data_IF_531594180171
#
_entry.id   IF_531594180171
#
_cell.length_a   1.000
_cell.length_b   1.000
_cell.length_c   1.000
_cell.angle_alpha   90.00
_cell.angle_beta   90.00
_cell.angle_gamma   90.00
#
_symmetry.space_group_name_H-M   'P 1'
#
loop_
_entity.id
_entity.type
_entity.pdbx_description
1 polymer ?
#
# COMPACT_ATOMS: atom_id res chain seq x y z
N UNK A 1 22.76 -17.81 72.29
CA UNK A 1 23.54 -18.34 70.97
C UNK A 1 22.90 -19.17 70.77
N UNK A 2 21.83 -19.06 69.71
CA UNK A 2 21.83 -19.01 68.56
C UNK A 2 21.71 -20.62 67.95
N UNK A 3 21.07 -20.33 66.94
CA UNK A 3 20.53 -21.57 66.31
C UNK A 3 20.90 -22.07 65.30
N UNK A 4 20.94 -23.06 64.51
CA UNK A 4 20.79 -23.73 63.19
C UNK A 4 20.53 -25.43 63.07
N UNK A 5 18.94 -25.44 62.87
CA UNK A 5 18.34 -26.94 62.02
C UNK A 5 18.63 -26.95 60.35
N UNK A 6 19.78 -28.24 60.52
CA UNK A 6 19.95 -28.36 59.20
C UNK A 6 18.97 -29.19 58.40
N UNK A 7 18.46 -28.62 57.34
CA UNK A 7 17.89 -29.43 56.36
C UNK A 7 18.34 -31.01 55.73
N UNK A 8 17.27 -31.65 55.89
CA UNK A 8 17.58 -32.86 55.11
C UNK A 8 15.76 -33.30 54.55
N UNK A 9 15.67 -33.18 53.09
CA UNK A 9 15.23 -34.00 52.45
C UNK A 9 13.31 -34.28 52.81
N UNK A 10 12.54 -33.79 51.81
CA UNK A 10 11.82 -34.69 50.66
C UNK A 10 11.69 -34.41 49.06
N UNK A 11 11.72 -35.62 49.23
CA UNK A 11 12.10 -36.01 47.42
C UNK A 11 10.60 -35.34 46.84
N UNK A 12 11.03 -35.32 45.10
CA UNK A 12 10.32 -35.48 43.44
C UNK A 12 9.18 -35.00 43.67
N UNK A 13 9.22 -33.49 43.08
CA UNK A 13 8.55 -33.18 42.22
C UNK A 13 8.69 -32.83 41.00
N UNK A 14 7.92 -33.04 39.80
CA UNK A 14 8.19 -33.44 38.76
C UNK A 14 8.70 -32.14 37.42
N UNK A 15 9.72 -32.32 36.75
CA UNK A 15 10.29 -31.20 36.09
C UNK A 15 9.86 -30.05 35.38
N UNK A 16 10.00 -28.90 35.13
CA UNK A 16 9.16 -28.35 35.13
C UNK A 16 9.48 -28.24 33.21
N UNK A 17 8.87 -28.51 31.93
CA UNK A 17 8.63 -28.94 31.02
C UNK A 17 9.03 -27.15 30.30
N UNK A 18 9.76 -26.43 30.23
CA UNK A 18 10.15 -25.40 30.08
C UNK A 18 11.52 -25.42 29.12
N UNK A 19 11.95 -26.49 29.03
CA UNK A 19 13.57 -26.50 28.59
C UNK A 19 13.48 -26.35 27.31
N UNK A 20 12.62 -26.71 26.86
CA UNK A 20 12.37 -26.76 25.25
C UNK A 20 12.59 -25.33 24.49
N UNK A 21 12.15 -23.96 25.12
CA UNK A 21 12.25 -22.98 25.13
C UNK A 21 13.42 -22.44 25.34
N UNK A 22 14.69 -22.73 25.67
CA UNK A 22 15.89 -22.00 26.16
C UNK A 22 16.76 -22.71 24.36
N UNK A 23 16.51 -23.55 23.96
CA UNK A 23 16.58 -24.49 22.96
C UNK A 23 16.81 -23.67 21.53
N UNK A 24 15.61 -23.12 21.56
CA UNK A 24 14.42 -22.42 20.59
C UNK A 24 15.22 -21.04 20.69
N UNK A 25 15.58 -20.57 21.82
CA UNK A 25 16.00 -18.91 21.32
C UNK A 25 17.60 -19.41 21.53
N UNK A 26 18.02 -20.03 21.16
CA UNK A 26 19.02 -20.13 20.89
C UNK A 26 19.70 -20.29 19.15
N UNK A 27 18.77 -20.81 18.48
CA UNK A 27 18.82 -20.93 17.52
C UNK A 27 18.83 -19.85 16.17
N UNK A 28 17.73 -19.37 17.20
CA UNK A 28 17.49 -17.80 16.42
C UNK A 28 18.20 -16.97 16.17
N UNK A 29 18.89 -16.76 16.78
CA UNK A 29 20.66 -15.91 16.33
C UNK A 29 20.75 -15.35 14.73
N UNK A 30 20.66 -16.17 13.83
CA UNK A 30 20.85 -15.74 12.74
C UNK A 30 18.95 -15.36 11.99
N UNK A 31 17.86 -14.50 12.57
CA UNK A 31 16.61 -14.26 11.89
C UNK A 31 16.92 -12.70 11.71
N UNK A 32 16.58 -12.29 10.98
CA UNK A 32 16.38 -11.12 10.18
C UNK A 32 15.20 -10.21 11.49
N UNK A 33 15.72 -9.01 11.92
CA UNK A 33 14.67 -9.11 12.92
C UNK A 33 13.41 -8.72 12.21
N UNK A 34 12.33 -9.52 13.40
CA UNK A 34 11.13 -9.19 13.25
C UNK A 34 10.98 -7.27 13.10
N UNK A 35 9.81 -7.09 12.49
CA UNK A 35 9.67 -5.79 12.11
C UNK A 35 9.17 -5.34 13.44
N UNK A 36 9.53 -4.16 13.93
CA UNK A 36 9.31 -3.63 15.38
C UNK A 36 7.17 -3.48 15.50
N UNK A 37 7.20 -3.50 16.49
CA UNK A 37 5.28 -3.40 16.76
C UNK A 37 5.35 -2.02 16.11
N UNK A 38 6.12 -0.78 16.41
CA UNK A 38 5.52 0.38 15.77
C UNK A 38 5.76 0.76 14.57
N UNK A 39 6.68 0.03 13.53
CA UNK A 39 6.34 -0.34 12.06
C UNK A 39 5.18 -0.95 11.46
N UNK A 40 4.75 -1.91 12.26
CA UNK A 40 3.31 -2.49 11.97
C UNK A 40 2.39 -1.51 12.24
N UNK A 41 2.19 -0.68 13.55
CA UNK A 41 1.12 0.28 13.83
C UNK A 41 1.39 1.37 12.26
N UNK A 42 2.82 1.64 11.92
CA UNK A 42 2.47 2.48 10.72
C UNK A 42 1.70 1.89 9.78
N UNK A 43 2.44 0.64 9.31
CA UNK A 43 1.89 0.30 7.83
C UNK A 43 0.32 -0.09 8.34
N UNK A 44 -0.46 -0.74 9.17
CA UNK A 44 -1.79 -0.71 9.25
C UNK A 44 -2.54 0.79 9.10
N UNK A 45 -2.14 2.13 10.11
CA UNK A 45 -2.12 3.22 9.94
C UNK A 45 -2.18 3.77 8.03
N UNK A 46 -1.45 3.48 7.48
CA UNK A 46 -0.86 3.83 6.58
C UNK A 46 -2.08 3.17 5.55
N UNK A 47 -2.41 1.63 5.07
CA UNK A 47 -3.52 1.04 5.31
C UNK A 47 -4.61 1.34 4.92
N UNK A 48 -5.11 1.58 6.42
CA UNK A 48 -6.27 2.43 6.50
C UNK A 48 -6.57 3.63 5.86
N UNK A 49 -5.27 4.71 5.70
CA UNK A 49 -5.12 5.98 5.15
C UNK A 49 -5.68 5.96 3.70
N UNK A 50 -5.33 4.69 2.64
CA UNK A 50 -4.91 4.26 1.68
C UNK A 50 -6.51 4.43 1.40
N UNK A 51 -7.15 3.24 2.27
CA UNK A 51 -8.36 3.02 1.83
C UNK A 51 -9.57 3.64 1.78
N UNK A 52 -9.53 4.75 3.05
CA UNK A 52 -10.65 5.45 3.02
C UNK A 52 -10.33 6.94 1.87
N UNK A 53 -8.75 7.43 2.20
CA UNK A 53 -8.58 8.74 1.91
C UNK A 53 -7.94 8.67 0.05
N UNK A 54 -6.91 7.76 0.23
CA UNK A 54 -5.90 7.85 -1.10
C UNK A 54 -6.80 7.46 -2.20
N UNK A 55 -6.96 6.30 -1.97
CA UNK A 55 -7.49 5.11 -3.71
C UNK A 55 -8.50 6.60 -4.06
N UNK A 56 -9.38 7.03 -2.98
CA UNK A 56 -10.41 8.12 -3.92
C UNK A 56 -9.78 8.90 -4.48
N UNK A 57 -8.68 9.28 -4.40
CA UNK A 57 -7.59 10.94 -5.26
C UNK A 57 -6.94 10.64 -6.50
N UNK A 58 -7.18 9.27 -6.70
CA UNK A 58 -6.78 8.64 -7.84
C UNK A 58 -7.64 8.79 -9.50
N UNK A 59 -9.06 8.51 -9.27
CA UNK A 59 -10.01 8.95 -10.40
C UNK A 59 -10.71 9.70 -9.88
N UNK A 60 -11.35 10.52 -11.01
CA UNK A 60 -12.93 10.76 -10.30
C UNK A 60 -13.88 9.83 -11.65
N UNK A 61 -13.75 8.85 -12.47
CA UNK A 61 -14.23 8.08 -12.96
C UNK A 61 -14.64 6.91 -12.03
N UNK A 62 -16.44 6.37 -11.70
CA UNK A 62 -16.39 5.64 -10.96
C UNK A 62 -15.85 3.67 -10.53
N UNK A 63 -15.90 3.66 -12.79
CA UNK A 63 -15.13 2.37 -12.83
C UNK A 63 -13.52 2.12 -12.46
N UNK A 64 -13.05 3.30 -12.33
CA UNK A 64 -10.99 3.47 -12.05
C UNK A 64 -11.06 3.45 -10.84
N UNK A 65 -12.12 4.27 -9.99
CA UNK A 65 -12.23 4.32 -8.33
C UNK A 65 -12.13 3.12 -7.77
N UNK A 66 -12.98 2.29 -8.29
CA UNK A 66 -13.06 1.16 -7.87
C UNK A 66 -12.21 0.07 -7.81
N UNK A 67 -11.11 -0.17 -9.27
CA UNK A 67 -10.07 -0.45 -9.68
C UNK A 67 -9.08 -0.37 -7.95
N UNK A 68 -8.97 1.30 -8.36
CA UNK A 68 -7.71 1.80 -7.24
C UNK A 68 -8.40 1.18 -5.35
N UNK A 69 -9.87 1.38 -4.92
CA UNK A 69 -10.38 1.19 -4.12
C UNK A 69 -10.31 -0.50 -3.77
N UNK A 70 -10.18 -1.51 -4.53
CA UNK A 70 -10.80 -2.82 -4.24
C UNK A 70 -9.79 -3.55 -5.00
N UNK A 71 -9.08 -3.72 -6.43
CA UNK A 71 -8.66 -4.57 -7.23
C UNK A 71 -7.38 -4.44 -7.04
N UNK A 72 -6.69 -2.86 -6.58
CA UNK A 72 -5.18 -2.87 -6.57
C UNK A 72 -4.66 -2.98 -4.80
N UNK A 73 -5.84 -2.83 -3.92
CA UNK A 73 -5.21 -3.68 -2.41
C UNK A 73 -5.53 -5.20 -2.62
N UNK A 74 -6.34 -6.09 -3.48
CA UNK A 74 -6.51 -7.28 -3.63
C UNK A 74 -5.11 -7.99 -4.04
N UNK A 75 -4.65 -7.28 -4.86
CA UNK A 75 -3.53 -7.89 -5.86
C UNK A 75 -2.15 -7.06 -4.52
N UNK A 76 -2.23 -6.10 -3.99
CA UNK A 76 -1.55 -5.77 -3.30
C UNK A 76 -1.15 -7.11 -1.70
N UNK A 77 -2.55 -7.41 -1.05
CA UNK A 77 -2.07 -8.87 -0.50
C UNK A 77 -1.40 -9.75 -0.63
N UNK A 78 -1.96 -10.28 -2.31
CA UNK A 78 -0.91 -11.38 -2.85
C UNK A 78 0.37 -11.28 -3.48
N UNK A 79 0.67 -10.07 -3.55
CA UNK A 79 2.29 -10.01 -3.90
C UNK A 79 2.90 -8.38 -3.10
N UNK A 80 3.67 -8.66 -2.12
CA UNK A 80 4.49 -8.09 -1.39
C UNK A 80 4.77 -6.53 -1.97
N UNK A 81 5.53 -6.45 -3.06
CA UNK A 81 6.42 -5.65 -3.42
C UNK A 81 5.05 -4.26 -4.28
N UNK A 82 3.69 -4.80 -4.97
CA UNK A 82 2.30 -4.28 -4.90
C UNK A 82 2.20 -3.54 -3.46
N UNK A 83 1.85 -4.30 -2.52
CA UNK A 83 1.56 -3.40 -1.08
C UNK A 83 3.08 -2.22 -0.86
N UNK A 84 4.01 -2.73 -0.65
CA UNK A 84 4.80 -1.59 -0.65
C UNK A 84 4.43 -0.23 -1.15
N UNK A 85 4.38 -0.56 -2.64
CA UNK A 85 3.44 0.81 -3.57
C UNK A 85 2.89 1.27 -3.29
N UNK A 86 1.48 0.40 -2.69
CA UNK A 86 0.24 1.18 -2.05
C UNK A 86 0.42 1.95 -0.70
N UNK A 87 1.85 1.28 0.32
CA UNK A 87 1.93 2.39 1.37
C UNK A 87 2.68 3.51 1.16
N UNK A 88 3.57 3.51 0.29
CA UNK A 88 4.79 4.44 -0.23
C UNK A 88 3.33 5.73 -0.95
N UNK A 89 2.68 5.25 -1.55
CA UNK A 89 1.67 6.78 -2.26
C UNK A 89 0.62 6.86 -0.88
N UNK A 90 0.32 5.94 0.17
CA UNK A 90 -0.77 6.26 1.26
C UNK A 90 0.48 7.45 2.36
N UNK A 91 1.61 7.25 2.33
CA UNK A 91 2.38 7.92 2.80
C UNK A 91 3.03 8.93 2.36
N UNK A 92 3.08 9.51 0.94
CA UNK A 92 3.20 10.56 0.63
C UNK A 92 1.86 11.65 0.56
N UNK A 93 0.93 10.53 0.46
CA UNK A 93 -0.79 11.78 1.19
C UNK A 93 -0.79 12.06 2.41
N UNK A 94 -0.32 11.42 3.38
CA UNK A 94 -0.13 11.57 4.71
C UNK A 94 0.78 12.74 4.79
N UNK A 95 2.02 12.90 4.23
CA UNK A 95 3.17 13.72 4.54
C UNK A 95 2.32 14.94 3.81
N UNK A 96 2.08 14.93 2.75
CA UNK A 96 0.76 16.37 2.13
C UNK A 96 0.12 16.90 3.15
N UNK A 97 -0.59 15.95 3.50
CA UNK A 97 -2.04 16.23 4.53
C UNK A 97 -1.46 16.75 5.90
N UNK A 98 -0.01 16.38 6.47
CA UNK A 98 0.02 16.63 8.15
C UNK A 98 1.61 17.29 8.06
N UNK A 99 1.82 18.38 7.43
CA UNK A 99 3.08 19.10 7.50
C UNK A 99 3.82 18.75 8.73
N UNK A 100 3.59 18.69 9.83
CA UNK A 100 4.61 18.51 11.30
C UNK A 100 5.35 17.19 11.13
N UNK A 101 4.43 16.81 10.57
CA UNK A 101 5.02 14.93 10.71
C UNK A 101 5.59 14.38 9.20
N UNK A 102 6.02 15.33 8.14
CA UNK A 102 5.92 15.18 6.67
C UNK A 102 7.17 14.79 6.45
N UNK A 103 8.35 14.81 7.05
CA UNK A 103 9.49 14.35 7.15
C UNK A 103 9.56 12.60 7.07
N UNK A 104 8.85 12.34 8.26
CA UNK A 104 8.99 11.23 8.87
C UNK A 104 7.63 10.09 7.97
N UNK A 105 6.96 10.62 7.26
CA UNK A 105 6.19 9.80 6.33
C UNK A 105 6.90 10.28 5.34
N UNK A 106 7.76 10.81 4.60
CA UNK A 106 8.57 10.64 3.51
C UNK A 106 9.40 10.07 3.27
N UNK A 107 9.95 10.07 4.71
CA UNK A 107 11.31 9.05 5.20
C UNK A 107 10.61 7.15 4.99
N UNK A 108 9.33 7.26 5.51
CA UNK A 108 8.34 6.28 5.58
C UNK A 108 8.32 5.59 4.00
N UNK A 109 7.97 6.47 2.74
CA UNK A 109 7.21 6.25 1.94
C UNK A 109 8.95 5.93 0.57
N UNK A 110 9.53 6.47 0.88
CA UNK A 110 10.82 6.26 0.50
C UNK A 110 11.18 5.11 0.85
N UNK A 111 11.15 4.41 2.05
CA UNK A 111 11.63 3.16 2.73
C UNK A 111 10.77 2.27 1.60
N UNK A 112 9.22 2.23 1.29
CA UNK A 112 8.38 1.10 1.20
C UNK A 112 8.61 1.28 -0.65
N UNK A 113 8.94 2.29 -1.04
CA UNK A 113 9.27 2.41 -2.22
C UNK A 113 10.26 1.92 -3.13
N UNK A 114 11.61 2.13 -2.13
CA UNK A 114 12.82 0.99 -2.52
C UNK A 114 12.53 -0.03 -2.43
N UNK A 115 12.18 -0.58 -1.06
CA UNK A 115 11.93 -2.44 -0.90
C UNK A 115 10.92 -2.72 -1.97
N UNK A 116 9.78 -1.84 -2.35
CA UNK A 116 8.82 -2.45 -3.76
C UNK A 116 9.65 -2.24 -5.04
N UNK A 117 10.31 -1.54 -5.36
CA UNK A 117 11.78 -1.66 -6.48
C UNK A 117 12.24 -2.51 -6.94
N UNK A 118 13.31 -3.18 -6.00
CA UNK A 118 14.05 -3.73 -5.37
C UNK A 118 13.00 -5.50 -6.25
N UNK A 119 11.94 -5.94 -5.39
CA UNK A 119 11.67 -6.97 -6.26
C UNK A 119 11.14 -6.61 -7.18
N UNK A 120 10.44 -5.37 -7.17
CA UNK A 120 9.92 -5.02 -9.09
C UNK A 120 11.35 -5.39 -10.09
N UNK A 121 12.42 -4.35 -9.86
CA UNK A 121 13.38 -4.99 -10.58
C UNK A 121 14.30 -6.17 -10.80
N UNK A 122 13.81 -7.19 -9.97
CA UNK A 122 14.23 -8.66 -9.83
C UNK A 122 13.64 -9.47 -10.69
N UNK A 123 12.37 -8.70 -10.75
CA UNK A 123 11.07 -10.07 -11.45
C UNK A 123 10.69 -9.19 -12.77
N UNK A 124 11.63 -7.94 -13.43
CA UNK A 124 11.08 -7.41 -14.59
C UNK A 124 10.92 -8.88 -15.59
N UNK A 125 12.16 -9.23 -15.56
CA UNK A 125 12.72 -10.14 -16.80
C UNK A 125 11.76 -11.84 -16.45
N UNK A 126 10.88 -11.64 -15.85
CA UNK A 126 9.79 -12.85 -15.91
C UNK A 126 8.44 -12.54 -16.14
N UNK A 127 8.12 -11.61 -16.66
CA UNK A 127 6.65 -10.91 -16.89
C UNK A 127 6.36 -11.89 -18.39
N UNK A 128 4.86 -11.96 -18.01
CA UNK A 128 4.03 -13.13 -18.92
C UNK A 128 2.76 -12.87 -18.92
N UNK A 129 1.77 -13.30 -19.82
CA UNK A 129 0.23 -12.92 -19.91
C UNK A 129 -0.33 -13.55 -18.65
N UNK A 130 0.11 -14.20 -17.71
CA UNK A 130 -0.68 -14.48 -16.73
C UNK A 130 -0.32 -13.64 -15.53
N UNK A 131 1.18 -13.41 -15.53
CA UNK A 131 1.77 -12.05 -14.07
C UNK A 131 1.56 -10.44 -14.85
N UNK A 132 1.51 -10.47 -15.73
CA UNK A 132 2.11 -8.84 -15.76
C UNK A 132 0.68 -7.81 -15.22
N UNK A 133 -0.10 -8.34 -14.51
CA UNK A 133 -0.92 -7.24 -14.10
C UNK A 133 -0.74 -6.78 -12.61
N UNK A 134 0.46 -7.57 -11.84
CA UNK A 134 1.06 -7.37 -10.85
C UNK A 134 2.47 -6.00 -10.59
N UNK A 135 2.63 -6.16 -11.74
CA UNK A 135 4.03 -5.57 -12.53
C UNK A 135 3.82 -4.19 -12.99
N UNK A 136 2.05 -4.54 -13.69
CA UNK A 136 1.33 -3.08 -14.21
C UNK A 136 1.29 -2.00 -12.63
N UNK A 137 0.23 -3.16 -12.29
CA UNK A 137 -0.19 -2.15 -10.46
C UNK A 137 0.89 -1.38 -10.04
N UNK A 138 1.87 -2.10 -10.13
CA UNK A 138 2.94 -1.39 -9.03
C UNK A 138 3.74 -0.45 -10.01
N UNK A 139 4.23 -0.16 -10.85
CA UNK A 139 4.36 0.41 -11.85
C UNK A 139 3.36 2.06 -11.93
N UNK A 140 1.83 1.47 -11.94
CA UNK A 140 1.06 3.01 -12.07
C UNK A 140 1.40 3.45 -10.57
N UNK A 141 1.47 2.58 -9.49
CA UNK A 141 1.80 3.53 -7.92
C UNK A 141 2.83 3.91 -8.01
N UNK A 142 3.48 3.68 -8.95
CA UNK A 142 5.26 4.53 -9.02
C UNK A 142 5.10 5.48 -9.48
N UNK A 143 4.30 5.89 -10.72
CA UNK A 143 4.46 7.06 -11.25
C UNK A 143 3.63 7.80 -10.50
N UNK A 144 2.46 7.08 -10.01
CA UNK A 144 1.24 8.40 -8.88
C UNK A 144 2.70 8.82 -7.55
N UNK A 145 3.25 7.64 -7.12
CA UNK A 145 4.52 8.18 -6.37
C UNK A 145 4.96 9.41 -6.75
N UNK A 146 5.65 8.98 -7.78
CA UNK A 146 6.83 9.93 -8.47
C UNK A 146 5.94 11.78 -8.90
N UNK A 147 4.59 11.46 -8.81
CA UNK A 147 3.76 12.98 -9.23
C UNK A 147 3.67 13.21 -7.90
N UNK A 148 3.39 12.42 -6.93
CA UNK A 148 3.08 13.61 -5.77
C UNK A 148 4.22 13.86 -4.92
N UNK A 149 5.26 13.32 -5.37
CA UNK A 149 6.39 14.19 -4.03
C UNK A 149 6.86 15.21 -4.64
N UNK A 150 6.75 15.78 -5.62
CA UNK A 150 7.02 17.39 -5.50
C UNK A 150 6.05 18.21 -4.92
N UNK A 151 4.86 17.93 -5.12
CA UNK A 151 3.33 18.57 -3.91
C UNK A 151 3.64 18.55 -2.57
N UNK A 152 4.65 17.59 -2.09
CA UNK A 152 4.98 17.49 -0.62
C UNK A 152 6.33 18.42 -0.54
N UNK A 153 7.11 18.19 -1.30
CA UNK A 153 8.36 19.35 -1.17
C UNK A 153 7.92 20.86 -1.54
N UNK A 154 7.13 21.56 -2.18
CA UNK A 154 6.81 22.48 -2.61
C UNK A 154 6.10 23.60 -1.60
N UNK A 155 5.00 22.62 -0.66
CA UNK A 155 4.30 23.27 0.28
C UNK A 155 4.80 24.28 1.40
N UNK A 156 5.91 24.87 1.31
CA UNK A 156 6.13 25.43 2.17
C UNK A 156 6.00 27.12 1.75
N UNK A 157 5.10 27.30 0.87
CA UNK A 157 4.71 28.65 0.42
C UNK A 157 2.77 28.60 0.89
N UNK A 158 2.71 29.95 1.44
CA UNK A 158 0.94 29.89 1.82
C UNK A 158 0.31 30.31 0.95
N UNK A 159 -0.76 30.56 0.95
CA UNK A 159 -2.03 30.70 -0.32
C UNK A 159 -1.61 29.38 -1.82
N UNK A 160 -2.67 28.34 -1.76
CA UNK A 160 -3.62 28.40 -2.44
C UNK A 160 -3.95 26.71 -2.46
N UNK A 161 -5.78 26.42 -2.15
CA UNK A 161 -6.19 25.09 -2.96
C UNK A 161 -6.61 25.05 -4.33
N UNK A 162 -7.32 24.54 -5.11
CA UNK A 162 -6.67 22.97 -4.59
C UNK A 162 -5.84 22.22 -5.92
N UNK A 163 -4.84 22.36 -5.73
CA UNK A 163 -3.74 21.86 -6.45
C UNK A 163 -3.51 20.43 -6.62
N UNK A 164 -3.44 19.53 -4.89
CA UNK A 164 -3.24 18.08 -4.89
C UNK A 164 -4.75 17.31 -5.02
N UNK A 165 -6.03 17.10 -5.39
CA UNK A 165 -6.95 16.88 -6.21
C UNK A 165 -6.29 16.85 -7.73
N UNK A 166 -5.95 18.17 -8.16
CA UNK A 166 -5.66 17.85 -9.84
C UNK A 166 -4.42 17.51 -9.72
N UNK A 167 -3.41 17.06 -9.07
CA UNK A 167 -2.03 16.86 -9.87
C UNK A 167 -2.09 14.70 -9.00
N UNK A 168 -2.98 14.28 -8.03
CA UNK A 168 -3.11 13.29 -8.49
C UNK A 168 -4.58 12.44 -8.88
N UNK A 169 -5.17 13.32 -9.25
CA UNK A 169 -6.08 13.20 -10.44
C UNK A 169 -5.70 13.25 -11.97
N UNK A 170 -5.00 12.43 -12.27
CA UNK A 170 -4.50 12.09 -13.86
C UNK A 170 -5.54 11.91 -14.59
N UNK A 171 -6.84 11.74 -13.82
CA UNK A 171 -8.06 11.73 -14.65
C UNK A 171 -9.08 12.68 -13.99
N UNK A 172 -9.04 13.88 -13.75
CA UNK A 172 -9.74 14.99 -14.67
C UNK A 172 -11.01 14.73 -13.33
N UNK A 173 -11.28 16.19 -12.90
CA UNK A 173 -12.51 17.23 -12.81
C UNK A 173 -13.18 16.86 -11.57
N UNK A 174 -12.95 17.57 -10.45
CA UNK A 174 -13.99 17.84 -9.28
C UNK A 174 -14.91 19.01 -9.85
N UNK A 175 -15.99 18.60 -9.72
CA UNK A 175 -16.94 19.58 -10.35
C UNK A 175 -17.40 20.50 -9.25
N UNK A 176 -16.94 21.38 -9.00
CA UNK A 176 -17.61 22.71 -8.59
C UNK A 176 -18.01 23.75 -9.76
N UNK A 177 -19.55 24.32 -9.83
CA UNK A 177 -19.56 25.04 -10.58
C UNK A 177 -18.67 26.42 -10.07
N UNK A 178 -18.08 26.66 -11.05
CA UNK A 178 -18.29 28.20 -11.95
C UNK A 178 -17.73 28.61 -12.86
N UNK A 179 -18.48 29.18 -13.95
CA UNK A 179 -18.22 29.56 -15.23
C UNK A 179 -16.68 30.13 -15.52
N UNK A 180 -15.98 29.24 -16.23
CA UNK A 180 -15.22 30.04 -17.64
C UNK A 180 -14.74 28.88 -18.39
N UNK A 181 -15.18 29.04 -19.54
CA UNK A 181 -14.78 28.09 -20.77
C UNK A 181 -13.44 28.59 -21.37
N UNK A 182 -12.49 27.12 -21.29
CA UNK A 182 -11.26 27.11 -21.75
C UNK A 182 -11.46 25.73 -21.89
N UNK A 183 -11.92 25.42 -23.64
CA UNK A 183 -11.04 23.85 -24.14
C UNK A 183 -9.57 23.89 -24.53
N UNK A 184 -8.93 22.95 -23.89
CA UNK A 184 -7.41 22.54 -24.94
C UNK A 184 -7.37 21.52 -25.23
N UNK A 185 -7.24 20.98 -26.59
CA UNK A 185 -7.25 20.34 -27.27
C UNK A 185 -6.53 18.56 -27.50
N UNK A 186 -5.94 18.33 -26.53
CA UNK A 186 -5.06 17.33 -26.06
C UNK A 186 -5.37 15.88 -25.47
N UNK A 187 -7.25 15.80 -25.54
CA UNK A 187 -7.92 14.62 -24.98
C UNK A 187 -8.37 13.86 -26.14
N UNK A 188 -7.61 13.54 -27.22
CA UNK A 188 -7.93 12.80 -28.56
C UNK A 188 -7.18 10.75 -28.80
N UNK A 189 -6.12 10.84 -27.40
CA UNK A 189 -5.34 9.71 -27.80
C UNK A 189 -5.81 8.28 -27.22
N UNK A 190 -6.52 8.22 -26.17
CA UNK A 190 -6.68 7.56 -24.98
C UNK A 190 -7.70 6.84 -25.69
N UNK A 191 -7.78 5.61 -26.09
CA UNK A 191 -8.92 4.56 -26.27
C UNK A 191 -9.23 3.77 -25.31
N UNK A 192 -10.64 3.84 -25.08
CA UNK A 192 -10.76 2.51 -23.64
C UNK A 192 -10.57 1.37 -23.91
N UNK A 193 -9.90 0.51 -22.78
CA UNK A 193 -10.05 -1.07 -23.50
C UNK A 193 -11.35 -1.53 -23.74
N UNK A 194 -10.63 -3.03 -24.82
CA UNK A 194 -12.19 -3.45 -25.12
C UNK A 194 -12.70 -4.28 -23.91
N UNK A 195 -14.19 -4.74 -23.81
CA UNK A 195 -14.71 -5.54 -22.96
C UNK A 195 -14.48 -6.84 -23.41
N UNK A 196 -13.62 -7.34 -22.37
CA UNK A 196 -13.71 -8.61 -22.31
C UNK A 196 -14.93 -9.64 -23.19
N UNK A 197 -14.49 -11.01 -23.58
CA UNK A 197 -15.45 -11.29 -24.17
C UNK A 197 -17.08 -11.65 -23.39
N UNK A 198 -18.14 -11.73 -23.43
CA UNK A 198 -19.15 -12.65 -23.20
C UNK A 198 -19.31 -14.16 -22.96
N UNK A 199 -19.48 -14.65 -22.04
CA UNK A 199 -20.09 -16.25 -22.31
C UNK A 199 -21.13 -16.10 -23.37
N UNK A 200 -21.15 -17.02 -24.07
CA UNK A 200 -22.65 -17.67 -24.96
C UNK A 200 -23.19 -18.19 -24.31
N UNK A 201 -24.55 -17.31 -23.47
CA UNK A 201 -25.43 -18.81 -23.65
C UNK A 201 -26.25 -18.75 -24.36
N UNK A 202 -26.91 -19.97 -24.93
CA UNK A 202 -27.63 -20.46 -26.20
C UNK A 202 -29.11 -20.26 -25.08
N UNK A 203 -30.26 -19.06 -26.00
CA UNK A 203 -31.32 -19.27 -25.64
C UNK A 203 -32.20 -20.30 -25.92
N UNK A 204 -33.25 -20.72 -24.92
CA UNK A 204 -34.21 -21.54 -25.42
C UNK A 204 -35.34 -20.96 -25.50
N UNK A 205 -35.69 -21.06 -26.40
CA UNK A 205 -37.24 -20.24 -26.84
C UNK A 205 -38.74 -21.07 -26.54
N UNK A 206 -38.75 -20.52 -25.68
CA UNK A 206 -40.53 -20.96 -25.38
C UNK A 206 -41.59 -20.27 -26.19
N UNK A 207 -41.74 -21.28 -26.91
CA UNK A 207 -43.02 -21.09 -27.68
C UNK A 207 -44.47 -21.03 -26.82
N UNK A 208 -45.01 -19.88 -27.33
CA UNK A 208 -46.36 -20.19 -26.87
C UNK A 208 -47.10 -20.61 -28.51
#
# INVERSE_FOLDING_TARGET
SFFTLSTGDLSRSPEAPYQFLDVALDRTRLSVPAPTIELWDRRLELMHHYSLVTANTFSIRPEMQRVWRITIPEIGYSFPFVMQGILAVAAVHKAYLTPLERAAYLDLAISHQNAGLEWFRAGLHTINEDNWKRFFCFASLVVLYVASVPLCVHKQQPETEPEFLGSLCLCGGYGRSSNRTRRSSVARTWRPWPPLLRPSTPAVQLRV
#
